data_IF_456701174894
#
_entry.id   IF_456701174894
#
_cell.length_a   1.000
_cell.length_b   1.000
_cell.length_c   1.000
_cell.angle_alpha   90.00
_cell.angle_beta   90.00
_cell.angle_gamma   90.00
#
_symmetry.space_group_name_H-M   'P 1'
#
loop_
_entity.id
_entity.type
_entity.pdbx_description
1 polymer ?
#
# COMPACT_ATOMS: atom_id res chain seq x y z
N UNK A 1 -26.28 -15.52 -77.24
CA UNK A 1 -26.78 -15.21 -76.19
C UNK A 1 -26.37 -15.46 -75.01
N UNK A 2 -25.37 -14.67 -74.48
CA UNK A 2 -24.67 -14.79 -73.17
C UNK A 2 -25.49 -14.32 -71.78
N UNK A 3 -26.08 -15.32 -70.63
CA UNK A 3 -26.31 -14.51 -69.50
C UNK A 3 -25.83 -12.69 -68.88
N UNK A 4 -26.64 -12.15 -68.85
CA UNK A 4 -26.15 -10.88 -68.37
C UNK A 4 -26.68 -10.88 -67.29
N UNK A 5 -27.71 -11.52 -66.55
CA UNK A 5 -28.17 -11.81 -65.09
C UNK A 5 -27.61 -12.16 -63.76
N UNK A 6 -26.43 -12.71 -63.83
CA UNK A 6 -26.03 -13.26 -62.73
C UNK A 6 -24.75 -12.33 -61.73
N UNK A 7 -24.32 -11.22 -62.55
CA UNK A 7 -23.80 -10.11 -62.28
C UNK A 7 -24.11 -9.34 -61.36
N UNK A 8 -25.12 -8.69 -61.23
CA UNK A 8 -26.39 -7.65 -60.37
C UNK A 8 -26.75 -8.64 -58.80
N UNK A 9 -26.80 -9.63 -59.24
CA UNK A 9 -27.42 -10.45 -57.92
C UNK A 9 -26.27 -10.91 -56.67
N UNK A 10 -24.80 -10.98 -57.28
CA UNK A 10 -23.94 -11.02 -56.30
C UNK A 10 -23.11 -9.52 -55.79
N UNK A 11 -23.35 -8.40 -56.40
CA UNK A 11 -22.89 -7.00 -56.27
C UNK A 11 -24.32 -6.38 -55.27
N UNK A 12 -25.26 -7.11 -54.76
CA UNK A 12 -26.22 -6.44 -54.22
C UNK A 12 -26.28 -7.13 -53.23
N UNK A 13 -26.05 -8.43 -53.02
CA UNK A 13 -25.49 -8.91 -52.11
C UNK A 13 -24.33 -9.02 -51.05
N UNK A 14 -23.20 -8.54 -51.70
CA UNK A 14 -22.30 -8.02 -50.96
C UNK A 14 -22.22 -6.89 -50.11
N UNK A 15 -23.07 -5.98 -51.15
CA UNK A 15 -22.97 -4.30 -50.57
C UNK A 15 -24.69 -4.39 -49.21
N UNK A 16 -24.88 -5.35 -49.18
CA UNK A 16 -25.84 -5.43 -47.73
C UNK A 16 -24.76 -6.35 -46.55
N UNK A 17 -23.82 -7.02 -46.81
CA UNK A 17 -23.16 -7.48 -45.99
C UNK A 17 -22.16 -6.56 -45.16
N UNK A 18 -21.64 -5.13 -46.07
CA UNK A 18 -20.94 -4.47 -45.73
C UNK A 18 -21.83 -3.44 -44.61
N UNK A 19 -23.10 -3.21 -44.83
CA UNK A 19 -23.78 -2.50 -44.37
C UNK A 19 -24.13 -3.10 -42.78
N UNK A 20 -24.02 -4.43 -42.67
CA UNK A 20 -24.50 -5.09 -41.71
C UNK A 20 -23.64 -5.14 -40.48
N UNK A 21 -22.36 -4.81 -41.02
CA UNK A 21 -21.11 -5.04 -39.89
C UNK A 21 -20.59 -3.18 -38.79
N UNK A 22 -21.70 -2.31 -39.38
CA UNK A 22 -21.92 -1.27 -38.16
C UNK A 22 -22.50 -1.79 -37.72
N UNK A 23 -22.54 -2.72 -36.93
CA UNK A 23 -22.98 -3.05 -35.33
C UNK A 23 -23.28 -1.77 -34.69
N UNK A 24 -23.59 -0.95 -34.37
CA UNK A 24 -23.76 0.27 -33.60
C UNK A 24 -22.95 -0.54 -32.15
N UNK A 25 -21.72 -0.14 -32.33
CA UNK A 25 -20.88 -0.05 -30.87
C UNK A 25 -21.96 0.44 -30.06
N UNK A 26 -22.59 0.41 -29.61
CA UNK A 26 -23.61 0.98 -28.09
C UNK A 26 -22.67 1.58 -27.38
N UNK A 27 -22.97 3.01 -27.04
CA UNK A 27 -22.17 3.45 -25.97
C UNK A 27 -21.95 2.56 -24.63
N UNK A 28 -20.68 2.13 -24.87
CA UNK A 28 -20.12 0.87 -23.50
C UNK A 28 -20.23 1.88 -22.49
N UNK A 29 -21.57 1.03 -21.79
CA UNK A 29 -21.92 1.51 -20.67
C UNK A 29 -20.69 2.56 -19.26
N UNK A 30 -20.56 3.65 -19.63
CA UNK A 30 -19.87 4.22 -18.48
C UNK A 30 -19.53 3.58 -17.51
N UNK A 31 -18.65 3.00 -17.16
CA UNK A 31 -18.24 2.41 -15.91
C UNK A 31 -18.23 3.55 -14.45
N UNK A 32 -18.45 3.48 -13.34
CA UNK A 32 -18.14 3.66 -12.54
C UNK A 32 -17.32 3.14 -11.38
N UNK A 33 -16.59 3.55 -10.87
CA UNK A 33 -15.10 2.93 -10.03
C UNK A 33 -15.33 3.74 -8.89
N UNK A 34 -15.68 3.33 -7.42
CA UNK A 34 -15.76 3.90 -6.34
C UNK A 34 -14.34 3.86 -5.10
N UNK A 35 -13.37 5.22 -5.74
CA UNK A 35 -12.54 5.11 -4.56
C UNK A 35 -12.51 5.69 -3.26
N UNK A 36 -12.38 4.32 -1.98
CA UNK A 36 -12.22 5.07 -0.47
C UNK A 36 -10.57 5.11 -0.24
N UNK A 37 -10.51 5.93 0.42
CA UNK A 37 -9.19 6.35 0.94
C UNK A 37 -9.07 5.84 1.91
N UNK A 38 -8.11 5.91 2.84
CA UNK A 38 -7.85 5.76 4.60
C UNK A 38 -7.75 7.02 4.79
N UNK A 39 -7.14 8.09 4.29
CA UNK A 39 -6.82 9.65 4.95
C UNK A 39 -7.17 10.66 4.07
N UNK A 40 -6.50 11.79 3.73
CA UNK A 40 -6.42 13.08 3.45
C UNK A 40 -6.54 12.66 1.79
N UNK A 41 -6.92 13.60 0.93
CA UNK A 41 -6.47 13.92 -0.57
C UNK A 41 -5.18 14.12 -0.44
N UNK A 42 -4.41 15.22 0.20
CA UNK A 42 -3.10 15.13 -0.23
C UNK A 42 -1.88 14.01 -0.02
N UNK A 43 -2.89 13.05 0.82
CA UNK A 43 -1.49 11.71 1.29
C UNK A 43 -1.89 10.84 0.38
N UNK A 44 -3.22 10.71 -0.58
CA UNK A 44 -3.26 9.33 -1.16
C UNK A 44 -3.80 10.21 -2.96
N UNK A 45 -4.03 11.27 -3.22
CA UNK A 45 -3.93 11.89 -4.51
C UNK A 45 -2.80 11.06 -5.55
N UNK A 46 -1.40 11.39 -5.07
CA UNK A 46 -0.44 10.98 -5.89
C UNK A 46 -0.64 9.35 -6.50
N UNK A 47 -0.94 8.72 -5.81
CA UNK A 47 -1.32 7.02 -5.12
C UNK A 47 -2.99 6.75 -5.91
N UNK A 48 -3.67 7.10 -6.05
CA UNK A 48 -4.94 7.83 -7.08
C UNK A 48 -4.42 8.45 -8.34
N UNK A 49 -3.56 9.19 -8.41
CA UNK A 49 -3.06 9.48 -10.07
C UNK A 49 -2.30 8.56 -10.86
N UNK A 50 -1.53 7.64 -10.03
CA UNK A 50 -0.99 6.29 -10.59
C UNK A 50 -2.16 5.10 -11.14
N UNK A 51 -3.11 4.95 -10.40
CA UNK A 51 -4.14 3.63 -10.11
C UNK A 51 -4.61 4.68 -11.66
N UNK A 52 -5.07 5.59 -11.33
CA UNK A 52 -6.05 6.31 -12.55
C UNK A 52 -5.26 6.61 -13.74
N UNK A 53 -3.51 6.54 -13.88
CA UNK A 53 -2.72 6.67 -15.08
C UNK A 53 -2.74 5.00 -15.17
N UNK A 54 -2.24 3.85 -14.75
CA UNK A 54 -2.85 2.47 -14.61
C UNK A 54 -3.87 2.10 -15.68
N UNK A 55 -4.96 2.51 -14.89
CA UNK A 55 -6.43 1.94 -15.90
C UNK A 55 -6.68 2.81 -17.07
N UNK A 56 -6.06 4.12 -17.10
CA UNK A 56 -6.09 4.43 -18.58
C UNK A 56 -5.09 3.88 -19.50
N UNK A 57 -3.94 2.96 -19.04
CA UNK A 57 -3.08 2.39 -20.07
C UNK A 57 -3.78 1.16 -19.75
N UNK A 58 -4.88 0.97 -19.42
CA UNK A 58 -5.94 -0.63 -19.32
C UNK A 58 -6.98 -0.48 -20.26
N UNK A 59 -7.14 1.19 -20.97
CA UNK A 59 -8.08 1.97 -22.20
C UNK A 59 -9.18 2.34 -21.29
N UNK A 60 -9.42 2.20 -19.44
CA UNK A 60 -10.66 3.17 -18.65
C UNK A 60 -10.12 4.34 -18.79
N UNK A 61 -10.48 5.06 -19.58
CA UNK A 61 -10.58 7.05 -19.38
C UNK A 61 -11.56 8.02 -19.13
N UNK A 62 -11.03 8.67 -17.77
CA UNK A 62 -12.27 9.21 -17.50
C UNK A 62 -13.03 10.41 -17.95
N UNK A 63 -13.99 10.21 -17.91
CA UNK A 63 -14.78 10.70 -19.08
C UNK A 63 -15.71 10.56 -20.26
N UNK A 64 -15.05 9.47 -21.22
CA UNK A 64 -15.10 8.76 -21.76
C UNK A 64 -15.49 7.77 -21.21
N UNK A 65 -15.54 6.14 -21.13
CA UNK A 65 -15.84 5.07 -20.82
C UNK A 65 -15.68 4.70 -19.08
N UNK A 66 -15.34 5.53 -17.95
CA UNK A 66 -14.77 5.31 -17.13
C UNK A 66 -15.09 6.55 -16.29
N UNK A 67 -16.32 6.98 -15.25
CA UNK A 67 -16.23 7.94 -13.64
C UNK A 67 -15.21 7.17 -12.19
N UNK A 68 -14.99 8.18 -12.16
CA UNK A 68 -13.72 7.61 -10.71
C UNK A 68 -14.72 8.92 -9.56
N UNK A 69 -15.29 8.03 -8.85
CA UNK A 69 -15.75 8.47 -7.68
C UNK A 69 -15.16 8.25 -6.60
N UNK A 70 -14.12 9.44 -6.16
CA UNK A 70 -13.23 9.52 -4.88
C UNK A 70 -13.61 9.90 -3.51
N UNK A 71 -13.41 9.43 -2.13
CA UNK A 71 -13.74 9.68 -1.08
C UNK A 71 -12.76 9.63 -0.57
N UNK A 72 -12.51 10.96 0.72
CA UNK A 72 -11.56 11.14 1.76
C UNK A 72 -11.60 11.45 2.60
N UNK A 73 -11.58 10.22 3.75
CA UNK A 73 -12.13 10.91 5.38
C UNK A 73 -11.10 12.02 5.90
N UNK A 74 -10.17 12.37 5.46
CA UNK A 74 -9.01 13.56 5.95
C UNK A 74 -8.74 12.36 7.33
N UNK A 75 -8.19 12.79 8.10
CA UNK A 75 -7.76 12.05 9.19
C UNK A 75 -8.47 11.24 10.05
N UNK A 76 -10.14 11.65 10.10
CA UNK A 76 -11.21 11.20 10.98
C UNK A 76 -11.56 9.39 10.12
N UNK A 77 -11.13 8.56 10.74
CA UNK A 77 -11.25 7.76 10.47
C UNK A 77 -13.06 7.03 10.55
N UNK A 78 -13.70 7.28 11.58
CA UNK A 78 -14.98 7.66 12.02
C UNK A 78 -16.11 7.93 10.88
N UNK A 79 -15.56 8.89 9.47
CA UNK A 79 -16.34 9.35 8.00
C UNK A 79 -16.21 8.15 7.44
N UNK A 80 -15.58 6.80 7.38
CA UNK A 80 -15.32 6.06 6.77
C UNK A 80 -16.40 5.26 6.47
N UNK A 81 -17.32 4.89 7.46
CA UNK A 81 -18.76 3.97 6.81
C UNK A 81 -19.68 4.95 6.34
N UNK A 82 -19.83 6.04 6.47
CA UNK A 82 -20.57 7.31 5.51
C UNK A 82 -20.29 7.46 4.44
N UNK A 83 -18.53 7.22 4.03
CA UNK A 83 -18.44 7.77 2.83
C UNK A 83 -18.54 6.31 2.08
N UNK A 84 -18.44 5.37 2.54
CA UNK A 84 -18.31 4.08 1.89
C UNK A 84 -19.66 3.41 1.62
N UNK A 85 -20.59 3.74 2.66
CA UNK A 85 -22.23 4.15 2.50
C UNK A 85 -22.63 4.94 1.01
N UNK A 86 -22.21 6.21 0.79
CA UNK A 86 -22.27 6.47 -0.24
C UNK A 86 -22.02 6.26 -1.33
N UNK A 87 -20.88 5.65 -1.40
CA UNK A 87 -20.45 4.93 -2.64
C UNK A 87 -21.25 3.75 -3.37
N UNK A 88 -21.83 3.19 -2.44
CA UNK A 88 -22.92 1.96 -2.59
C UNK A 88 -23.73 2.67 -2.97
N UNK A 89 -24.36 3.83 -2.57
CA UNK A 89 -25.79 4.40 -3.10
C UNK A 89 -25.60 4.58 -4.21
N UNK A 90 -24.45 5.21 -4.89
CA UNK A 90 -23.86 5.81 -5.99
C UNK A 90 -24.22 4.48 -7.14
N UNK A 91 -24.07 3.13 -6.81
CA UNK A 91 -24.34 1.97 -7.23
C UNK A 91 -22.91 1.79 -7.95
N UNK A 92 -21.90 1.89 -7.61
CA UNK A 92 -20.29 1.91 -8.45
C UNK A 92 -20.21 0.32 -8.98
N UNK A 93 -20.02 0.01 -10.09
CA UNK A 93 -19.30 -0.88 -10.74
C UNK A 93 -18.56 -2.23 -9.53
N UNK A 94 -17.35 -1.24 -9.15
CA UNK A 94 -16.35 -1.63 -8.07
C UNK A 94 -16.11 -0.77 -7.32
N UNK A 95 -15.55 -1.22 -6.21
CA UNK A 95 -14.69 -0.11 -4.83
C UNK A 95 -13.60 -0.43 -5.10
N UNK A 96 -12.78 0.73 -4.98
CA UNK A 96 -11.65 0.10 -5.05
C UNK A 96 -11.30 1.08 -3.33
N UNK A 97 -10.65 0.28 -2.58
CA UNK A 97 -10.46 0.76 -1.04
C UNK A 97 -9.10 0.78 -0.90
N UNK A 98 -7.85 1.61 -0.54
CA UNK A 98 -7.19 2.18 -0.02
C UNK A 98 -7.03 2.32 1.39
N UNK A 99 -6.11 0.88 1.65
CA UNK A 99 -5.80 1.36 3.13
C UNK A 99 -6.65 0.39 3.75
N UNK A 100 -6.43 -0.66 4.99
CA UNK A 100 -7.13 -1.39 5.32
C UNK A 100 -8.73 -0.67 6.39
N UNK A 101 -8.42 0.14 6.75
CA UNK A 101 -9.51 1.42 7.56
C UNK A 101 -10.69 1.17 6.37
N UNK A 102 -10.57 1.65 4.97
CA UNK A 102 -11.27 1.59 4.10
C UNK A 102 -12.01 0.78 3.58
N UNK A 103 -10.77 -0.63 4.14
CA UNK A 103 -11.24 -1.83 2.98
C UNK A 103 -12.36 -2.68 4.37
N UNK A 104 -12.23 -2.42 5.50
CA UNK A 104 -13.28 -2.74 6.22
C UNK A 104 -14.25 -2.09 6.00
N UNK A 105 -14.63 -0.45 6.17
CA UNK A 105 -15.64 0.30 6.01
C UNK A 105 -16.16 -0.25 4.86
N UNK A 106 -16.04 -0.86 3.48
CA UNK A 106 -16.44 -1.36 2.47
C UNK A 106 -17.01 -2.24 2.65
N UNK A 107 -16.65 -3.12 3.04
CA UNK A 107 -16.58 -4.93 3.61
C UNK A 107 -18.00 -4.97 4.09
N UNK A 108 -17.84 -3.68 4.99
CA UNK A 108 -19.23 -3.96 5.96
C UNK A 108 -20.58 -3.16 5.17
N UNK A 109 -20.29 -2.24 4.59
CA UNK A 109 -21.20 -1.04 3.73
C UNK A 109 -21.68 -2.39 2.49
N UNK A 110 -21.07 -3.21 1.95
CA UNK A 110 -21.54 -3.87 0.75
C UNK A 110 -21.32 -5.23 0.73
N UNK A 111 -22.15 -6.47 0.41
CA UNK A 111 -21.61 -8.03 -0.14
C UNK A 111 -21.68 -8.58 -0.85
N UNK A 112 -22.05 -7.40 -1.87
CA UNK A 112 -22.40 -7.79 -3.50
C UNK A 112 -21.47 -6.90 -4.77
N UNK A 113 -21.40 -6.16 -4.10
CA UNK A 113 -20.45 -4.77 -5.19
C UNK A 113 -19.10 -5.31 -5.02
N UNK A 114 -18.10 -6.18 -6.03
CA UNK A 114 -16.81 -6.16 -6.37
C UNK A 114 -15.80 -4.79 -5.27
N UNK A 115 -14.95 -5.31 -4.42
CA UNK A 115 -14.26 -5.10 -3.29
C UNK A 115 -12.90 -5.17 -4.02
N UNK A 116 -11.95 -3.86 -4.71
CA UNK A 116 -10.75 -4.35 -4.24
C UNK A 116 -9.71 -3.65 -4.01
N UNK A 117 -8.89 -3.99 -2.89
CA UNK A 117 -8.24 -3.80 -1.96
C UNK A 117 -6.76 -3.48 -1.86
N UNK A 118 -6.66 -2.40 -1.50
CA UNK A 118 -5.04 -2.34 -1.58
C UNK A 118 -4.55 -1.95 0.10
N UNK A 119 -4.03 -3.41 0.71
CA UNK A 119 -3.62 -3.26 2.28
C UNK A 119 -2.46 -3.44 2.35
N UNK A 120 -1.54 -2.86 3.17
CA UNK A 120 -0.58 -2.81 4.12
C UNK A 120 -0.15 -4.30 5.03
N UNK A 121 -1.71 -4.73 5.05
CA UNK A 121 -1.49 -6.00 6.21
C UNK A 121 -1.59 -7.28 6.21
N UNK A 122 -1.53 -7.97 6.54
CA UNK A 122 -1.45 -9.57 7.06
C UNK A 122 -3.01 -9.34 6.72
N UNK A 123 -3.72 -9.78 5.42
CA UNK A 123 -5.35 -9.64 5.61
C UNK A 123 -5.83 -11.12 5.99
N UNK A 124 -5.06 -12.32 6.27
CA UNK A 124 -5.36 -13.27 6.71
C UNK A 124 -5.46 -13.47 7.82
N UNK A 125 -4.56 -12.87 8.52
CA UNK A 125 -4.26 -12.65 10.34
C UNK A 125 -5.36 -12.04 11.16
N UNK A 126 -5.37 -10.79 10.17
CA UNK A 126 -6.98 -10.16 10.61
C UNK A 126 -8.29 -10.52 10.05
N UNK A 127 -8.18 -11.84 9.89
CA UNK A 127 -9.39 -12.66 9.76
C UNK A 127 -10.57 -11.02 8.32
N UNK A 128 -9.62 -10.48 7.30
CA UNK A 128 -10.16 -9.79 6.63
C UNK A 128 -10.47 -11.25 5.45
N UNK A 129 -9.88 -11.71 4.94
CA UNK A 129 -10.13 -12.71 4.27
C UNK A 129 -10.06 -14.29 5.03
N UNK A 130 -9.90 -15.40 4.37
CA UNK A 130 -9.70 -16.64 4.80
C UNK A 130 -8.64 -17.26 4.07
N UNK A 131 -8.39 -16.84 2.69
CA UNK A 131 -7.15 -17.50 1.79
C UNK A 131 -7.08 -16.19 1.00
N UNK A 132 -6.04 -15.66 0.54
CA UNK A 132 -5.11 -14.98 -0.25
C UNK A 132 -5.94 -15.60 -1.83
N UNK A 133 -5.64 -16.88 -1.76
CA UNK A 133 -5.45 -17.44 -3.21
C UNK A 133 -7.24 -17.78 -3.73
N UNK A 134 -8.04 -17.47 -2.38
CA UNK A 134 -9.86 -17.72 -2.28
C UNK A 134 -10.38 -17.10 -1.50
N UNK A 135 -10.14 -15.69 -1.83
CA UNK A 135 -10.60 -14.76 -0.43
C UNK A 135 -11.90 -14.40 -0.49
N UNK A 136 -12.67 -15.52 -1.10
CA UNK A 136 -14.51 -15.75 -1.23
C UNK A 136 -15.16 -14.13 -0.98
N UNK A 137 -16.54 -14.20 -1.24
CA UNK A 137 -17.12 -13.50 -1.32
C UNK A 137 -17.80 -12.30 -2.37
N UNK A 138 -17.42 -10.86 -2.30
CA UNK A 138 -17.07 -9.80 -3.29
C UNK A 138 -15.79 -9.14 -2.91
N UNK A 139 -14.85 -9.65 -2.19
CA UNK A 139 -13.57 -8.83 -2.13
C UNK A 139 -12.31 -9.74 -2.45
N UNK A 140 -11.27 -8.86 -3.03
CA UNK A 140 -9.97 -9.30 -3.86
C UNK A 140 -9.18 -8.25 -3.32
N UNK A 141 -7.98 -8.21 -4.16
CA UNK A 141 -7.24 -7.40 -4.35
C UNK A 141 -5.63 -7.67 -3.99
N UNK A 142 -4.79 -6.50 -3.34
CA UNK A 142 -3.52 -6.63 -3.45
C UNK A 142 -3.15 -6.34 -1.49
N UNK A 143 -2.14 -7.17 -1.04
CA UNK A 143 -1.93 -7.60 0.05
C UNK A 143 -0.51 -7.07 0.52
N UNK A 144 0.41 -6.66 1.60
CA UNK A 144 1.73 -6.32 2.19
C UNK A 144 1.76 -7.51 3.16
N UNK A 145 3.04 -7.64 3.61
CA UNK A 145 3.71 -8.58 4.60
C UNK A 145 4.17 -7.52 4.94
N UNK A 146 3.41 -6.63 6.50
CA UNK A 146 4.10 -5.84 7.78
C UNK A 146 4.86 -6.77 8.47
N UNK A 147 4.69 -7.79 9.34
CA UNK A 147 5.24 -8.65 10.24
C UNK A 147 6.40 -8.82 10.22
N UNK A 148 6.98 -9.76 9.13
CA UNK A 148 8.40 -10.08 8.52
C UNK A 148 9.39 -8.34 8.53
N UNK A 149 8.72 -7.68 7.67
CA UNK A 149 9.35 -6.20 7.92
C UNK A 149 9.45 -5.19 9.17
N UNK A 150 8.72 -5.65 10.06
CA UNK A 150 9.19 -5.18 11.76
C UNK A 150 10.05 -5.78 12.32
N UNK A 151 10.67 -7.01 12.32
CA UNK A 151 11.51 -7.39 12.69
C UNK A 151 13.31 -7.04 11.66
N UNK A 152 12.75 -6.71 10.43
CA UNK A 152 13.79 -6.58 9.70
C UNK A 152 14.46 -4.55 10.05
N UNK A 153 13.11 -3.85 10.40
CA UNK A 153 13.52 -2.19 10.73
C UNK A 153 14.17 -2.24 12.29
N UNK A 154 14.08 -3.87 13.13
CA UNK A 154 14.64 -3.75 14.56
C UNK A 154 16.32 -4.02 14.28
N UNK A 155 16.67 -5.25 13.23
CA UNK A 155 17.58 -5.32 12.74
C UNK A 155 18.53 -4.44 12.62
N UNK A 156 18.28 -3.44 11.44
CA UNK A 156 18.61 -2.26 10.98
C UNK A 156 19.00 -1.01 12.02
N UNK A 157 17.97 -0.62 12.69
CA UNK A 157 18.04 -0.57 13.75
C UNK A 157 19.65 -0.52 14.77
N UNK A 158 19.55 -1.88 15.28
CA UNK A 158 20.95 -2.57 15.66
C UNK A 158 21.76 -2.37 14.90
N UNK A 159 22.14 -2.74 13.39
CA UNK A 159 23.18 -2.68 12.68
C UNK A 159 23.73 -1.35 12.81
N UNK A 160 22.99 -0.02 12.28
CA UNK A 160 22.80 1.47 12.24
C UNK A 160 23.42 1.91 13.87
N UNK A 161 22.56 1.97 14.86
CA UNK A 161 22.74 2.13 16.35
C UNK A 161 22.68 0.84 17.25
N UNK A 162 24.29 0.51 17.09
CA UNK A 162 24.24 -0.71 17.88
C UNK A 162 24.21 -0.56 19.08
N UNK A 163 24.14 0.69 20.08
CA UNK A 163 24.00 0.96 21.50
C UNK A 163 22.33 1.03 22.24
N UNK A 164 21.80 1.07 20.79
CA UNK A 164 20.52 1.33 20.96
C UNK A 164 19.78 0.06 21.60
N UNK A 165 19.07 0.54 22.87
CA UNK A 165 18.25 -1.14 23.60
C UNK A 165 16.62 -0.34 23.33
N UNK A 166 16.81 0.67 24.00
CA UNK A 166 14.65 1.47 24.49
C UNK A 166 14.24 2.06 23.11
N UNK A 167 13.76 1.10 22.31
CA UNK A 167 13.35 2.05 20.83
C UNK A 167 12.00 2.36 21.49
N UNK A 168 11.67 3.42 21.05
CA UNK A 168 10.03 4.29 20.95
C UNK A 168 8.87 3.23 19.60
N UNK A 169 7.98 2.99 19.93
CA UNK A 169 7.32 2.77 18.73
C UNK A 169 6.37 3.30 18.79
N UNK A 170 5.83 4.31 17.76
CA UNK A 170 4.89 5.22 17.46
C UNK A 170 3.76 4.45 16.80
N UNK A 171 2.54 4.25 17.38
CA UNK A 171 1.43 3.97 16.48
C UNK A 171 0.26 4.28 17.04
N UNK A 172 -0.90 3.75 16.08
CA UNK A 172 -2.01 4.48 16.57
C UNK A 172 -3.09 2.99 16.31
N UNK A 173 -3.14 2.38 17.81
CA UNK A 173 -4.01 1.47 17.70
C UNK A 173 -5.31 2.14 17.76
N UNK A 174 -6.06 3.10 17.20
CA UNK A 174 -7.69 3.28 16.70
C UNK A 174 -7.51 2.41 15.32
N UNK A 175 -6.60 1.69 14.58
CA UNK A 175 -6.46 1.29 13.45
C UNK A 175 -6.02 -0.35 13.80
N UNK A 176 -7.36 -0.95 13.57
CA UNK A 176 -7.58 -2.60 13.89
C UNK A 176 -5.71 -3.13 13.22
N UNK A 177 -5.24 -2.90 12.31
CA UNK A 177 -3.74 -3.62 11.80
C UNK A 177 -3.07 -3.68 12.20
N UNK A 178 -2.89 -2.10 13.70
CA UNK A 178 -1.76 -1.79 14.49
C UNK A 178 -1.38 -3.15 15.69
N UNK A 179 -2.08 -3.66 16.37
CA UNK A 179 -2.52 -4.59 17.18
C UNK A 179 -1.54 -6.05 16.88
N UNK A 180 -1.56 -6.62 15.33
CA UNK A 180 -0.53 -7.38 14.75
C UNK A 180 0.41 -6.81 14.96
N UNK A 181 0.80 -6.19 13.98
CA UNK A 181 2.07 -5.29 13.26
C UNK A 181 2.76 -5.03 14.55
N UNK A 182 2.28 -4.45 15.78
CA UNK A 182 2.75 -4.48 17.29
C UNK A 182 2.87 -5.63 18.08
N UNK A 183 2.33 -7.21 17.85
CA UNK A 183 2.90 -8.18 18.44
C UNK A 183 4.06 -8.88 17.90
N UNK A 184 4.10 -8.41 16.61
CA UNK A 184 5.11 -8.96 15.48
C UNK A 184 6.65 -8.24 15.67
N UNK A 185 6.17 -6.90 16.07
CA UNK A 185 7.49 -6.12 16.19
C UNK A 185 7.96 -6.76 17.63
N UNK A 186 6.94 -6.86 18.72
CA UNK A 186 7.71 -7.39 20.07
C UNK A 186 8.07 -8.42 20.29
N UNK A 187 7.83 -9.65 19.20
CA UNK A 187 8.20 -10.53 19.15
C UNK A 187 9.96 -10.65 18.36
N UNK A 188 9.92 -9.74 17.43
CA UNK A 188 11.70 -9.57 16.75
C UNK A 188 12.26 -8.61 18.12
N UNK A 189 11.41 -7.74 19.02
CA UNK A 189 12.39 -7.32 20.14
C UNK A 189 13.03 -7.87 21.03
N UNK A 190 12.45 -9.24 21.53
CA UNK A 190 12.73 -10.17 22.07
C UNK A 190 14.28 -11.07 21.42
N UNK A 191 13.72 -11.28 20.31
CA UNK A 191 14.63 -11.53 19.56
C UNK A 191 16.01 -10.83 19.18
N UNK A 192 16.22 -9.44 19.03
CA UNK A 192 17.50 -8.49 18.59
C UNK A 192 17.92 -8.18 20.65
N UNK A 193 17.10 -8.52 21.38
CA UNK A 193 16.92 -8.06 22.98
C UNK A 193 17.07 -6.25 22.89
N UNK A 194 15.95 -6.16 22.14
CA UNK A 194 15.58 -4.44 22.40
C UNK A 194 14.22 -4.40 23.22
N UNK A 195 14.47 -3.64 24.00
CA UNK A 195 13.26 -2.73 24.66
C UNK A 195 12.05 -1.87 24.22
N UNK A 196 10.79 -2.30 24.06
CA UNK A 196 9.90 -1.29 23.08
C UNK A 196 9.48 -0.72 23.84
N UNK A 197 9.32 0.64 24.05
CA UNK A 197 7.91 1.42 24.29
C UNK A 197 7.22 1.96 23.09
N UNK A 198 5.97 1.18 23.58
CA UNK A 198 4.59 1.77 22.64
C UNK A 198 4.25 2.70 22.96
N UNK A 199 4.34 3.98 22.04
CA UNK A 199 3.35 5.42 22.63
C UNK A 199 2.13 5.14 20.93
N UNK A 200 0.86 5.08 21.78
CA UNK A 200 -0.32 5.03 21.30
C UNK A 200 -0.66 6.47 20.76
N UNK A 201 -0.53 6.93 19.96
CA UNK A 201 -1.27 8.42 19.15
C UNK A 201 -2.46 7.76 18.17
N UNK A 202 -3.23 8.51 18.46
CA UNK A 202 -4.61 8.16 17.65
C UNK A 202 -4.82 9.61 17.15
N UNK A 203 -4.49 10.78 17.17
CA UNK A 203 -4.78 11.94 17.19
C UNK A 203 -3.37 12.77 16.56
N UNK A 204 -3.48 14.34 15.96
CA UNK A 204 -2.31 14.72 15.83
C UNK A 204 -1.74 15.28 16.73
N UNK A 205 -2.62 15.83 17.70
CA UNK A 205 -2.60 16.72 19.21
C UNK A 205 -1.59 16.06 20.17
N UNK A 206 -1.40 14.55 20.13
CA UNK A 206 -0.87 14.01 20.97
C UNK A 206 1.07 13.83 20.65
N UNK A 207 0.71 13.83 19.48
CA UNK A 207 2.44 14.00 18.84
C UNK A 207 3.55 14.46 19.70
N UNK A 208 3.08 15.78 20.05
CA UNK A 208 3.96 16.81 21.20
C UNK A 208 4.41 16.10 22.23
N UNK A 209 3.66 15.18 23.22
CA UNK A 209 3.47 14.48 24.29
C UNK A 209 3.77 12.76 24.23
N UNK A 210 3.60 12.25 22.92
CA UNK A 210 4.48 11.38 22.80
C UNK A 210 6.13 11.50 22.50
N UNK A 211 6.59 12.50 21.74
CA UNK A 211 8.00 13.22 21.72
C UNK A 211 8.26 13.28 23.52
N UNK A 212 8.14 14.09 24.12
CA UNK A 212 8.27 14.61 25.43
C UNK A 212 8.61 13.64 26.21
N UNK A 213 7.76 12.22 25.96
CA UNK A 213 7.64 10.82 26.43
C UNK A 213 9.36 10.39 26.08
N UNK A 214 9.57 10.65 24.95
CA UNK A 214 10.90 9.92 24.04
C UNK A 214 11.84 10.37 24.81
N UNK A 215 11.92 11.89 25.22
CA UNK A 215 13.01 12.48 26.04
C UNK A 215 13.01 12.21 27.43
N UNK A 216 11.95 12.04 27.86
CA UNK A 216 11.72 11.97 29.61
C UNK A 216 12.69 10.19 29.95
N UNK A 217 12.01 9.12 29.38
CA UNK A 217 12.53 7.90 29.02
C UNK A 217 13.18 7.39 28.15
N UNK A 218 14.52 8.79 27.84
CA UNK A 218 15.47 8.08 27.23
C UNK A 218 15.09 6.90 26.09
N UNK A 219 14.76 7.03 25.29
CA UNK A 219 14.71 6.37 23.84
C UNK A 219 15.82 6.69 23.07
N UNK A 220 16.60 5.49 22.74
CA UNK A 220 17.76 5.28 21.89
C UNK A 220 16.87 5.82 20.14
N UNK A 221 16.04 5.38 20.23
CA UNK A 221 15.08 5.60 18.33
C UNK A 221 13.96 5.16 18.25
N UNK A 222 13.71 5.78 17.34
CA UNK A 222 11.93 5.55 16.74
C UNK A 222 12.00 4.42 15.60
N UNK A 223 10.57 3.57 16.06
CA UNK A 223 10.10 3.11 14.91
C UNK A 223 8.62 3.21 14.84
N UNK A 224 8.45 3.97 13.76
CA UNK A 224 7.14 4.43 13.08
C UNK A 224 6.27 3.07 12.23
N UNK A 225 4.92 2.61 13.03
CA UNK A 225 4.46 1.41 12.31
C UNK A 225 3.93 2.32 11.56
N UNK A 226 3.53 1.85 10.35
CA UNK A 226 2.80 2.52 8.77
C UNK A 226 1.51 2.78 9.79
N UNK A 227 0.44 3.30 9.64
CA UNK A 227 -0.66 4.23 9.56
C UNK A 227 -1.00 4.94 8.66
N UNK A 228 -2.32 5.42 8.07
CA UNK A 228 -2.88 6.62 7.76
C UNK A 228 -2.77 7.75 7.93
N UNK A 229 -2.80 8.04 9.37
CA UNK A 229 -2.71 9.36 10.41
C UNK A 229 -1.72 9.92 10.49
N UNK A 230 -0.61 8.49 10.85
CA UNK A 230 0.51 8.97 11.47
C UNK A 230 1.31 9.51 10.03
N UNK A 231 1.18 8.94 8.61
CA UNK A 231 1.25 9.35 7.52
C UNK A 231 1.20 10.75 6.55
N UNK A 232 -0.16 11.14 7.81
CA UNK A 232 -0.27 13.16 7.04
C UNK A 232 0.53 13.53 8.16
N UNK A 233 0.68 12.87 8.92
CA UNK A 233 1.75 13.98 10.41
C UNK A 233 3.57 13.87 10.05
N UNK A 234 3.45 13.15 8.79
CA UNK A 234 5.12 12.93 8.56
C UNK A 234 6.04 14.29 8.61
N UNK A 235 5.44 15.44 8.26
CA UNK A 235 6.53 16.56 8.26
C UNK A 235 6.94 16.96 9.93
N UNK A 236 5.36 16.31 10.24
CA UNK A 236 5.56 16.91 12.11
C UNK A 236 6.13 16.00 12.76
N UNK A 237 6.58 15.03 12.58
CA UNK A 237 7.10 13.90 13.21
C UNK A 237 8.58 13.79 12.64
N UNK A 238 8.95 14.20 11.93
CA UNK A 238 10.14 14.22 11.20
C UNK A 238 10.62 15.71 11.96
N UNK A 239 10.09 16.12 12.20
CA UNK A 239 10.53 18.10 12.95
C UNK A 239 10.65 17.70 13.96
N UNK A 240 10.12 17.00 14.94
CA UNK A 240 9.87 16.20 16.16
C UNK A 240 11.32 15.40 16.36
N UNK A 241 10.90 14.26 15.63
CA UNK A 241 12.46 13.33 15.74
C UNK A 241 13.77 14.00 15.42
N UNK A 242 13.67 14.98 14.70
CA UNK A 242 15.11 15.92 14.59
C UNK A 242 15.33 16.79 15.60
N UNK A 243 14.28 17.40 16.29
CA UNK A 243 13.62 18.47 17.26
C UNK A 243 14.31 17.81 18.62
N UNK A 244 14.47 16.27 19.06
CA UNK A 244 14.67 15.81 19.80
C UNK A 244 15.50 14.61 20.00
N UNK A 245 16.53 14.91 18.76
CA UNK A 245 17.33 14.17 17.91
C UNK A 245 17.32 12.49 18.70
N UNK A 246 16.29 11.87 18.17
CA UNK A 246 15.72 10.59 18.12
C UNK A 246 16.13 9.92 16.79
N UNK A 247 17.00 9.25 16.20
CA UNK A 247 17.08 8.91 15.31
C UNK A 247 15.85 8.02 15.01
N UNK A 248 15.31 7.81 13.84
CA UNK A 248 13.83 7.02 13.39
C UNK A 248 13.87 6.48 12.15
N UNK A 249 13.05 5.46 12.03
CA UNK A 249 13.05 4.37 11.25
C UNK A 249 11.76 4.23 10.41
N UNK A 250 11.32 4.31 9.55
CA UNK A 250 10.11 4.50 8.95
C UNK A 250 9.68 3.17 7.91
N UNK A 251 8.56 3.03 7.38
CA UNK A 251 7.86 2.11 6.88
C UNK A 251 8.36 2.14 5.20
N UNK A 252 7.63 3.69 5.28
CA UNK A 252 7.19 4.64 3.60
C UNK A 252 8.75 4.91 3.08
N UNK A 253 9.46 5.45 1.44
CA UNK A 253 10.19 5.53 0.84
C UNK A 253 9.95 7.71 1.21
N UNK A 254 9.16 7.97 1.64
CA UNK A 254 8.55 9.32 1.49
C UNK A 254 8.97 10.41 2.24
N UNK A 255 9.13 9.42 3.33
CA UNK A 255 10.01 9.76 5.00
C UNK A 255 11.30 10.35 4.69
N UNK A 256 12.28 9.58 4.30
CA UNK A 256 13.51 10.18 3.87
C UNK A 256 13.36 11.30 2.56
N UNK A 257 12.50 10.53 1.88
CA UNK A 257 12.36 11.82 0.80
C UNK A 257 11.78 13.42 1.31
N UNK A 258 11.02 13.49 2.65
CA UNK A 258 10.88 14.41 3.30
C UNK A 258 11.69 15.01 4.35
N UNK A 259 12.85 14.50 4.37
CA UNK A 259 13.98 15.04 5.83
C UNK A 259 13.87 13.84 6.64
N UNK A 260 13.18 12.65 6.79
CA UNK A 260 13.35 11.80 7.79
C UNK A 260 14.85 10.61 7.43
N UNK A 261 15.15 10.38 8.65
CA UNK A 261 16.34 9.61 8.59
C UNK A 261 16.47 8.56 7.52
N UNK A 262 15.73 7.03 7.47
CA UNK A 262 15.71 5.80 7.16
C UNK A 262 14.38 4.90 6.59
N UNK A 263 14.13 4.44 5.83
CA UNK A 263 12.98 3.56 5.51
C UNK A 263 13.18 2.33 5.36
N UNK A 264 12.11 1.71 5.61
CA UNK A 264 12.29 0.13 4.78
C UNK A 264 11.07 -0.59 4.73
N UNK A 265 10.53 -0.68 3.36
CA UNK A 265 9.30 -1.29 2.89
C UNK A 265 9.20 -1.26 2.04
N UNK A 266 7.55 -1.89 1.34
CA UNK A 266 7.67 -2.13 -0.06
C UNK A 266 7.26 -0.86 -1.09
N UNK A 267 7.62 -0.65 -2.42
CA UNK A 267 7.12 0.20 -3.18
C UNK A 267 5.78 0.41 -3.78
N UNK A 268 5.30 2.03 -3.32
CA UNK A 268 3.60 2.23 -3.63
C UNK A 268 3.27 2.22 -4.81
N UNK A 269 4.15 2.47 -5.88
CA UNK A 269 3.81 2.17 -7.08
C UNK A 269 3.27 1.36 -7.79
N UNK A 270 3.83 -0.12 -7.63
CA UNK A 270 3.76 -1.28 -8.01
C UNK A 270 2.00 -1.85 -7.42
N UNK A 271 2.06 -1.31 -6.08
CA UNK A 271 0.91 -1.97 -5.22
C UNK A 271 -0.05 -1.19 -5.96
N UNK A 272 -0.40 0.18 -6.41
CA UNK A 272 -1.24 0.74 -7.18
C UNK A 272 -1.79 0.42 -8.84
N UNK A 273 -0.99 -0.23 -9.41
CA UNK A 273 -0.40 -0.25 -10.47
C UNK A 273 -1.45 -2.28 -10.66
N UNK A 274 -0.64 -2.93 -9.84
CA UNK A 274 -1.32 -4.21 -9.94
C UNK A 274 -3.06 -4.19 -9.22
N UNK A 275 -3.25 -3.19 -8.30
CA UNK A 275 -4.79 -2.91 -8.35
C UNK A 275 -5.50 -2.48 -9.73
N UNK A 276 -4.91 -1.26 -10.29
CA UNK A 276 -6.07 -1.38 -11.46
C UNK A 276 -6.07 -2.50 -12.60
N UNK A 277 -5.17 -3.53 -12.34
CA UNK A 277 -5.04 -4.84 -13.11
C UNK A 277 -6.34 -6.08 -12.57
N UNK A 278 -6.45 -5.57 -11.39
CA UNK A 278 -7.65 -6.62 -10.42
C UNK A 278 -8.97 -5.85 -10.82
N UNK A 279 -9.10 -4.19 -10.65
CA UNK A 279 -10.29 -3.72 -11.37
C UNK A 279 -10.49 -3.80 -12.48
N UNK A 280 -9.40 -3.41 -13.90
CA UNK A 280 -9.61 -4.09 -15.58
C UNK A 280 -10.17 -5.25 -15.18
N UNK A 281 -9.91 -6.53 -14.67
CA UNK A 281 -10.57 -7.94 -15.04
C UNK A 281 -11.99 -7.92 -14.51
N UNK A 282 -12.11 -7.10 -13.14
CA UNK A 282 -13.49 -7.26 -12.74
C UNK A 282 -14.79 -6.70 -13.42
N UNK A 283 -14.02 -5.15 -14.17
CA UNK A 283 -14.62 -4.71 -15.62
C UNK A 283 -15.09 -5.08 -16.57
N UNK A 284 -14.41 -6.04 -16.82
CA UNK A 284 -14.36 -7.33 -18.07
C UNK A 284 -15.15 -8.14 -17.30
N UNK A 285 -15.38 -8.67 -16.48
CA UNK A 285 -16.41 -9.71 -16.12
C UNK A 285 -16.14 -10.29 -14.95
N UNK A 286 -14.41 -10.63 -14.76
CA UNK A 286 -14.12 -11.60 -13.83
C UNK A 286 -14.78 -11.25 -12.33
N UNK A 287 -15.19 -12.76 -12.14
CA UNK A 287 -15.37 -13.00 -10.47
C UNK A 287 -14.24 -11.94 -9.49
N UNK A 288 -14.42 -11.31 -8.51
CA UNK A 288 -13.57 -10.82 -7.33
C UNK A 288 -12.61 -12.14 -7.13
N UNK A 289 -13.07 -13.27 -6.75
CA UNK A 289 -12.67 -14.56 -6.39
C UNK A 289 -11.56 -15.01 -7.53
N UNK A 290 -11.79 -14.74 -8.78
CA UNK A 290 -11.22 -15.19 -9.53
C UNK A 290 -10.45 -14.74 -10.50
N UNK A 291 -10.34 -13.45 -9.98
CA UNK A 291 -9.47 -12.33 -10.69
C UNK A 291 -7.93 -11.70 -10.00
N UNK A 292 -7.79 -12.67 -8.90
CA UNK A 292 -6.70 -13.02 -8.44
C UNK A 292 -5.92 -14.44 -8.81
N UNK A 293 -6.85 -15.15 -9.62
CA UNK A 293 -5.97 -16.01 -9.78
C UNK A 293 -4.64 -15.64 -11.14
N UNK A 294 -3.54 -16.24 -10.85
CA UNK A 294 -2.58 -15.94 -11.34
C UNK A 294 -2.36 -16.46 -12.71
N UNK A 295 -2.07 -15.56 -13.89
CA UNK A 295 -1.36 -15.65 -15.01
C UNK A 295 -0.45 -15.72 -15.07
N UNK A 296 0.29 -15.18 -14.13
CA UNK A 296 2.00 -15.69 -13.31
C UNK A 296 1.89 -15.24 -12.45
N UNK A 297 2.08 -16.36 -11.31
CA UNK A 297 2.33 -15.74 -10.07
C UNK A 297 3.53 -15.57 -9.14
N UNK A 298 4.58 -14.75 -9.79
CA UNK A 298 5.41 -14.14 -9.33
C UNK A 298 4.85 -13.76 -7.96
N UNK A 299 4.60 -14.58 -6.83
CA UNK A 299 5.08 -14.30 -5.68
C UNK A 299 6.47 -13.54 -5.78
N UNK A 300 6.40 -12.10 -4.91
CA UNK A 300 7.17 -11.45 -4.57
C UNK A 300 8.07 -12.21 -3.43
N UNK A 301 8.38 -13.46 -3.36
CA UNK A 301 9.22 -14.03 -2.59
C UNK A 301 10.59 -13.87 -3.72
N UNK A 302 10.32 -13.56 -5.06
CA UNK A 302 11.69 -13.41 -5.62
C UNK A 302 12.14 -11.67 -6.01
N UNK A 303 12.94 -11.61 -5.43
CA UNK A 303 13.92 -10.31 -4.85
C UNK A 303 14.17 -9.90 -6.33
N UNK A 304 13.94 -8.76 -7.02
CA UNK A 304 14.76 -7.49 -6.11
C UNK A 304 13.47 -6.34 -6.20
N UNK A 305 12.85 -5.79 -5.37
CA UNK A 305 12.51 -4.47 -5.04
C UNK A 305 12.19 -3.74 -3.80
N UNK A 306 13.18 -3.97 -3.13
CA UNK A 306 13.26 -2.96 -1.88
C UNK A 306 14.19 -1.84 -1.76
N UNK A 307 13.61 -0.47 -1.18
CA UNK A 307 14.14 0.41 -1.36
C UNK A 307 14.82 0.79 0.01
N UNK A 308 15.71 0.68 0.56
CA UNK A 308 16.75 1.47 1.48
C UNK A 308 17.40 2.53 1.12
N UNK A 309 16.63 3.76 1.74
CA UNK A 309 16.72 4.90 1.36
C UNK A 309 17.40 5.73 3.03
N UNK A 310 18.77 6.68 2.70
CA UNK A 310 19.65 6.95 3.96
C UNK A 310 19.31 8.41 3.51
N UNK A 311 19.01 8.92 4.38
CA UNK A 311 19.01 10.83 4.06
C UNK A 311 20.53 11.13 5.19
N UNK A 312 21.16 11.56 4.58
CA UNK A 312 22.84 12.32 4.98
C UNK A 312 22.70 13.23 5.78
N UNK A 313 21.70 14.28 5.55
CA UNK A 313 21.21 15.86 5.62
C UNK A 313 20.53 15.89 7.32
N UNK A 314 19.76 14.72 7.40
CA UNK A 314 18.94 14.24 8.62
C UNK A 314 20.03 13.35 9.77
N UNK A 315 20.86 13.09 9.81
CA UNK A 315 21.90 13.03 10.90
C UNK A 315 22.60 13.69 11.14
N UNK A 316 22.25 13.45 12.93
CA UNK A 316 22.75 15.02 14.06
C UNK A 316 24.24 15.01 13.78
N UNK A 317 24.98 16.22 12.96
CA UNK A 317 26.37 16.31 13.16
C UNK A 317 26.57 16.23 14.66
N UNK A 318 25.64 16.41 15.76
CA UNK A 318 26.15 16.34 16.68
C UNK A 318 25.41 14.97 17.68
N UNK A 319 25.19 13.68 17.17
CA UNK A 319 25.62 12.45 18.48
C UNK A 319 26.64 12.15 18.24
N UNK A 320 27.84 13.12 18.44
CA UNK A 320 29.38 11.88 18.12
C UNK A 320 29.26 11.29 17.22
N UNK A 321 28.53 11.09 16.21
CA UNK A 321 29.16 10.69 15.38
C UNK A 321 29.01 11.28 13.86
N UNK A 322 30.72 11.32 13.34
CA UNK A 322 30.88 12.12 12.26
C UNK A 322 30.37 11.04 10.69
N UNK A 323 30.38 11.60 9.78
CA UNK A 323 30.30 10.95 8.72
C UNK A 323 30.85 9.61 8.70
N UNK A 324 32.42 10.07 9.34
CA UNK A 324 33.14 9.53 8.51
C UNK A 324 33.55 8.20 9.97
N UNK A 325 32.31 8.06 11.08
CA UNK A 325 32.32 7.34 11.81
C UNK A 325 31.42 6.02 12.05
N UNK A 326 31.19 6.25 10.63
CA UNK A 326 29.87 4.82 10.18
C UNK A 326 30.75 4.24 9.34
N UNK A 327 31.22 3.08 9.32
CA UNK A 327 32.32 2.73 8.20
C UNK A 327 31.42 2.58 7.38
N UNK A 328 31.65 2.82 6.01
CA UNK A 328 31.02 2.93 4.69
C UNK A 328 31.43 1.02 4.60
N UNK A 329 32.05 0.17 5.18
CA UNK A 329 32.14 -1.26 5.58
C UNK A 329 31.26 -1.74 6.23
N UNK A 330 30.78 -1.61 7.56
CA UNK A 330 29.21 -1.67 7.81
C UNK A 330 28.08 -1.46 7.54
N UNK A 331 27.65 -0.74 6.75
CA UNK A 331 26.92 -0.53 5.59
C UNK A 331 26.99 -1.58 4.65
N UNK A 332 28.08 -1.54 3.90
CA UNK A 332 28.06 -2.59 3.18
C UNK A 332 28.63 -3.99 3.72
N UNK A 333 28.99 -4.28 5.00
CA UNK A 333 29.12 -5.53 5.50
C UNK A 333 27.30 -5.65 5.94
N UNK A 334 26.87 -5.40 6.65
CA UNK A 334 25.29 -5.60 7.09
C UNK A 334 24.75 -5.55 5.00
N UNK A 335 24.51 -5.08 4.27
CA UNK A 335 24.54 -5.56 2.98
C UNK A 335 25.07 -6.83 2.29
N UNK A 336 26.05 -7.00 2.38
CA UNK A 336 26.89 -8.39 2.37
C UNK A 336 26.58 -9.70 2.85
N UNK A 337 26.14 -9.38 4.51
CA UNK A 337 25.55 -10.08 5.62
C UNK A 337 24.04 -11.03 5.23
N UNK A 338 23.50 -9.96 4.87
CA UNK A 338 21.90 -10.24 4.75
C UNK A 338 22.18 -10.90 3.32
N UNK A 339 22.96 -10.25 1.99
CA UNK A 339 22.75 -11.07 1.09
C UNK A 339 23.81 -12.36 0.92
N UNK A 340 24.40 -12.92 2.22
CA UNK A 340 25.11 -14.38 2.17
C UNK A 340 23.95 -15.33 3.01
N UNK A 341 23.22 -14.96 4.00
CA UNK A 341 22.38 -15.46 4.81
C UNK A 341 20.74 -15.88 4.22
N UNK A 342 20.58 -14.87 3.11
CA UNK A 342 19.29 -15.71 2.31
C UNK A 342 20.06 -16.51 1.63
N UNK A 343 21.20 -16.89 1.29
CA UNK A 343 21.37 -18.05 0.08
C UNK A 343 21.40 -19.35 0.63
N UNK A 344 21.47 -19.69 2.04
CA UNK A 344 21.37 -20.75 3.07
C UNK A 344 19.92 -21.43 3.11
N UNK A 345 19.03 -20.54 2.94
CA UNK A 345 17.55 -21.21 3.58
C UNK A 345 16.66 -21.78 2.05
N UNK A 346 17.33 -21.91 0.97
CA UNK A 346 16.77 -22.88 0.10
C UNK A 346 16.49 -23.73 0.80
N UNK A 347 15.39 -24.24 0.39
CA UNK A 347 14.95 -25.68 0.73
C UNK A 347 15.59 -26.78 0.00
N UNK A 348 16.65 -27.83 -0.23
CA UNK A 348 16.64 -28.87 -1.44
C UNK A 348 15.27 -29.05 -1.62
N UNK A 349 15.14 -29.19 -3.28
CA UNK A 349 14.25 -30.29 -4.36
C UNK A 349 13.31 -30.75 -3.94
#
# INVERSE_FOLDING_TARGET
MINAGAGLAVAFIFLTWLAANTAHAQPSRSVRVGVLASSSEANFEPSVKVFREALQAAGWVEGRNLTLEVRYPGDQYARLPELAAELVRLKVDVLASLGTPATLAAKRATTTIPIVMESLSDVVSIGLVPNLARPGGNLTGVSGFAPELSGKRLELIREIFPRADRIAVLANRANPVTIPILRATESAAQQTRMKLRVLDVRQPAELGAAFETMRREHTDALLLVADPLLFSERPLIIQLAARYRVPAVYEMRLFPEAGGLLSYGPLPQERFQRMAVYVDRILRGARPGEAGRPTALRILASWPAWSFQWNSKSAPTKVGMSISSIPMISLKRGMRALRLRSASLSPSR
#
